data_IF_922297263325
#
_entry.id   IF_922297263325
#
_cell.length_a   1.000
_cell.length_b   1.000
_cell.length_c   1.000
_cell.angle_alpha   90.00
_cell.angle_beta   90.00
_cell.angle_gamma   90.00
#
_symmetry.space_group_name_H-M   'P 1'
#
loop_
_entity.id
_entity.type
_entity.pdbx_description
1 polymer ?
#
# COMPACT_ATOMS: atom_id res chain seq x y z
N UNK A 1 0.31 27.70 -15.09
CA UNK A 1 -0.04 28.48 -14.10
C UNK A 1 0.10 27.25 -12.62
N UNK A 2 1.43 28.20 -11.88
CA UNK A 2 1.36 27.38 -10.98
C UNK A 2 0.51 27.29 -9.90
N UNK A 3 -0.21 26.95 -9.36
CA UNK A 3 -1.21 27.01 -8.11
C UNK A 3 -0.29 25.96 -7.05
N UNK A 4 0.39 26.76 -6.05
CA UNK A 4 0.79 26.38 -4.68
C UNK A 4 -0.33 25.93 -4.05
N UNK A 5 0.11 24.92 -3.26
CA UNK A 5 -0.61 24.41 -2.06
C UNK A 5 -0.65 25.11 -0.84
N UNK A 6 -1.70 25.47 -0.29
CA UNK A 6 -1.75 26.50 0.95
C UNK A 6 -0.84 25.69 1.88
N UNK A 7 0.58 26.34 2.21
CA UNK A 7 1.20 25.55 3.72
C UNK A 7 -0.11 26.66 4.65
N UNK A 8 -0.40 25.96 5.70
CA UNK A 8 -0.57 26.37 7.25
C UNK A 8 0.87 26.64 7.85
N UNK A 9 0.95 27.89 7.04
CA UNK A 9 2.65 28.49 7.79
C UNK A 9 1.82 28.99 9.18
N UNK A 10 2.08 28.26 10.37
CA UNK A 10 2.15 29.14 11.72
C UNK A 10 2.96 30.03 11.50
N UNK A 11 2.89 31.65 11.25
CA UNK A 11 4.24 32.55 11.84
C UNK A 11 3.92 32.83 13.20
N UNK A 12 4.90 32.26 13.74
CA UNK A 12 5.31 32.67 15.34
C UNK A 12 5.85 34.49 14.96
N UNK A 13 5.37 35.23 15.61
CA UNK A 13 5.35 37.05 15.41
C UNK A 13 5.68 36.92 16.57
N UNK A 14 7.18 36.61 17.21
CA UNK A 14 7.65 37.40 18.35
C UNK A 14 8.02 38.83 18.39
N UNK A 15 7.15 39.32 18.92
CA UNK A 15 7.09 41.02 19.34
C UNK A 15 8.23 41.07 20.88
N UNK A 16 9.45 41.38 20.16
CA UNK A 16 10.27 41.83 21.16
C UNK A 16 10.23 43.63 21.60
N UNK A 17 9.91 44.00 22.59
CA UNK A 17 10.01 45.26 22.98
C UNK A 17 11.08 45.31 23.52
N UNK A 18 12.27 45.64 23.04
CA UNK A 18 13.22 46.16 24.23
C UNK A 18 13.21 47.58 24.11
N UNK A 19 13.33 48.14 24.85
CA UNK A 19 13.23 49.94 25.50
C UNK A 19 15.14 49.73 26.09
N UNK A 20 15.26 50.90 25.05
CA UNK A 20 16.72 50.62 25.66
C UNK A 20 17.10 52.80 26.26
N UNK A 21 16.89 52.49 27.64
CA UNK A 21 16.85 54.19 27.83
C UNK A 21 18.42 54.54 27.42
N UNK A 22 18.30 55.56 26.62
CA UNK A 22 19.78 56.16 26.43
C UNK A 22 19.50 57.69 27.37
N UNK A 23 20.34 57.32 28.09
CA UNK A 23 20.54 58.67 29.29
C UNK A 23 21.63 59.03 29.07
N UNK A 24 21.92 60.79 28.40
CA UNK A 24 22.31 61.49 28.34
C UNK A 24 23.40 62.11 29.44
N UNK A 25 24.90 61.87 29.58
CA UNK A 25 25.42 62.36 31.13
C UNK A 25 26.80 63.11 30.21
N UNK A 26 26.62 64.48 30.80
CA UNK A 26 28.11 65.26 30.58
C UNK A 26 29.19 65.37 31.33
N UNK A 27 29.93 65.24 30.85
CA UNK A 27 31.67 65.30 31.12
C UNK A 27 31.89 65.36 32.07
N UNK A 28 32.29 64.85 33.04
CA UNK A 28 33.09 65.08 34.54
C UNK A 28 34.63 63.96 34.76
N UNK A 29 35.39 64.57 35.05
CA UNK A 29 37.00 64.01 35.12
C UNK A 29 37.11 62.20 36.52
N UNK A 30 37.83 61.91 36.08
CA UNK A 30 38.30 61.05 37.07
C UNK A 30 37.72 60.51 38.06
N UNK A 31 37.79 59.04 38.51
CA UNK A 31 38.68 58.15 39.15
C UNK A 31 38.64 56.77 39.03
N UNK A 32 39.63 55.82 39.47
CA UNK A 32 39.65 54.15 39.02
C UNK A 32 38.87 53.63 40.30
N UNK A 33 37.69 53.38 39.49
CA UNK A 33 36.60 52.62 40.34
C UNK A 33 36.43 51.11 38.95
N UNK A 34 36.58 50.18 40.05
CA UNK A 34 36.05 48.64 39.46
C UNK A 34 34.95 48.29 38.92
N UNK A 35 34.60 48.53 37.64
CA UNK A 35 33.16 48.48 37.26
C UNK A 35 32.53 46.78 37.13
N UNK A 36 31.05 46.96 37.88
CA UNK A 36 30.32 45.92 37.85
C UNK A 36 29.45 45.86 36.49
N UNK A 37 30.04 46.61 35.44
CA UNK A 37 29.32 46.64 34.29
C UNK A 37 29.73 45.46 33.16
N UNK A 38 30.79 44.83 33.72
CA UNK A 38 31.34 43.28 32.99
C UNK A 38 30.54 42.23 32.96
N UNK A 39 29.89 42.42 34.44
CA UNK A 39 29.20 41.23 34.72
C UNK A 39 27.84 40.90 34.10
N UNK A 40 27.13 42.27 34.03
CA UNK A 40 25.71 42.33 33.32
C UNK A 40 25.76 42.05 31.74
N UNK A 41 26.71 42.74 31.10
CA UNK A 41 27.27 42.07 29.60
C UNK A 41 26.85 40.59 29.35
N UNK A 42 27.82 39.99 30.58
CA UNK A 42 28.26 38.19 30.43
C UNK A 42 26.65 37.89 30.74
N UNK A 43 26.21 38.13 31.46
CA UNK A 43 24.75 37.95 32.15
C UNK A 43 24.00 37.38 31.14
N UNK A 44 23.58 39.01 30.38
CA UNK A 44 22.61 39.31 29.53
C UNK A 44 23.00 38.21 27.89
N UNK A 45 24.34 38.20 27.65
CA UNK A 45 25.08 37.73 26.41
C UNK A 45 24.88 35.63 27.02
N UNK A 46 25.16 35.40 27.83
CA UNK A 46 24.72 34.09 28.82
C UNK A 46 23.55 34.17 27.91
N UNK A 47 22.04 34.96 28.84
CA UNK A 47 21.54 34.71 28.59
C UNK A 47 20.55 34.29 27.16
N UNK A 48 21.20 35.40 26.40
CA UNK A 48 20.27 34.97 24.64
C UNK A 48 21.23 33.93 24.13
N UNK A 49 22.45 33.37 24.39
CA UNK A 49 22.99 32.03 23.78
C UNK A 49 22.21 30.91 24.65
N UNK A 50 21.88 31.02 26.22
CA UNK A 50 21.17 30.18 26.34
C UNK A 50 19.32 30.17 25.82
N UNK A 51 18.49 31.52 26.07
CA UNK A 51 17.57 31.05 24.69
C UNK A 51 17.67 30.67 23.41
N UNK A 52 18.58 30.94 22.81
CA UNK A 52 19.31 30.81 21.35
C UNK A 52 19.46 28.94 21.12
N UNK A 53 20.03 28.25 22.13
CA UNK A 53 20.07 27.54 22.55
C UNK A 53 18.71 26.34 22.69
N UNK A 54 18.40 26.57 23.36
CA UNK A 54 16.72 26.30 23.92
C UNK A 54 15.76 26.47 22.66
N UNK A 55 15.96 27.64 22.06
CA UNK A 55 14.85 27.24 20.46
C UNK A 55 15.69 26.54 19.59
N UNK A 56 16.74 26.48 19.65
CA UNK A 56 17.41 25.73 18.50
C UNK A 56 16.92 23.69 18.96
N UNK A 57 16.98 23.48 20.08
CA UNK A 57 16.89 22.39 21.00
C UNK A 57 15.47 22.03 20.68
N UNK A 58 14.29 22.75 20.37
CA UNK A 58 12.75 22.82 20.55
C UNK A 58 12.45 22.78 19.33
N UNK A 59 13.64 23.40 18.50
CA UNK A 59 12.79 23.44 16.89
C UNK A 59 13.66 22.05 16.41
N UNK A 60 14.51 21.24 16.75
CA UNK A 60 15.13 20.19 16.48
C UNK A 60 14.31 19.05 17.34
N UNK A 61 13.74 19.07 18.06
CA UNK A 61 12.57 18.32 18.87
C UNK A 61 11.67 18.01 18.23
N UNK A 62 10.93 19.27 17.99
CA UNK A 62 9.73 19.71 17.02
C UNK A 62 10.18 18.96 15.57
N UNK A 63 11.04 18.58 14.50
CA UNK A 63 11.39 18.55 13.68
C UNK A 63 12.06 16.32 13.58
N UNK A 64 12.59 16.71 14.53
CA UNK A 64 12.38 14.98 15.09
C UNK A 64 11.19 14.34 15.65
N UNK A 65 10.28 14.69 16.22
CA UNK A 65 9.14 14.91 16.39
C UNK A 65 8.14 14.38 15.39
N UNK A 66 8.22 15.34 14.20
CA UNK A 66 7.21 15.10 13.02
C UNK A 66 6.91 13.89 12.99
N UNK A 67 5.39 13.30 13.02
CA UNK A 67 4.89 11.76 13.00
C UNK A 67 5.49 11.69 11.52
N UNK A 68 6.04 10.40 11.02
CA UNK A 68 5.94 10.23 9.41
C UNK A 68 4.59 10.07 9.21
N UNK A 69 3.81 10.81 8.50
CA UNK A 69 2.46 10.66 7.64
C UNK A 69 3.00 10.12 6.40
N UNK A 70 2.36 8.94 6.02
CA UNK A 70 2.44 8.36 4.89
C UNK A 70 0.90 8.39 4.38
N UNK A 71 0.55 8.91 3.30
CA UNK A 71 -0.52 8.65 2.56
C UNK A 71 -0.77 7.31 2.07
N UNK A 72 -1.73 6.86 2.09
CA UNK A 72 -1.69 5.22 2.37
C UNK A 72 -1.89 5.34 0.27
N UNK A 73 -1.19 4.23 0.08
CA UNK A 73 -1.63 3.43 -1.08
C UNK A 73 -3.34 3.19 -1.72
N UNK A 74 -3.82 4.27 -2.14
CA UNK A 74 -5.34 4.07 -2.11
C UNK A 74 -6.01 3.39 -3.80
N UNK A 75 -6.75 2.18 -3.91
CA UNK A 75 -7.08 1.40 -4.65
C UNK A 75 -7.30 2.25 -6.31
N UNK A 76 -7.58 1.63 -7.36
CA UNK A 76 -7.76 2.35 -8.71
C UNK A 76 -8.54 3.70 -9.12
N UNK A 77 -7.99 4.67 -9.55
CA UNK A 77 -8.81 5.64 -10.24
C UNK A 77 -10.14 5.03 -10.74
N UNK A 78 -11.27 5.90 -10.67
CA UNK A 78 -12.64 5.48 -10.96
C UNK A 78 -12.66 6.14 -12.51
N UNK A 79 -12.73 5.04 -13.95
CA UNK A 79 -12.48 5.63 -15.21
C UNK A 79 -11.75 5.25 -15.37
N UNK A 80 -10.91 5.30 -15.39
CA UNK A 80 -9.47 5.14 -16.05
C UNK A 80 -8.64 4.23 -16.06
N UNK A 81 -8.39 3.61 -17.12
CA UNK A 81 -7.86 2.01 -17.71
C UNK A 81 -7.37 1.80 -18.32
N UNK A 82 -6.07 1.58 -18.92
CA UNK A 82 -5.31 1.13 -20.45
C UNK A 82 -5.00 -0.01 -20.84
N UNK A 83 -5.03 -0.59 -22.26
CA UNK A 83 -4.21 -1.50 -21.89
C UNK A 83 -2.86 -2.00 -21.70
N UNK A 84 -2.49 -2.71 -21.52
CA UNK A 84 -1.09 -3.06 -21.09
C UNK A 84 -0.70 -3.81 -22.07
N UNK A 85 1.02 -3.68 -21.86
CA UNK A 85 1.89 -4.98 -22.79
C UNK A 85 2.07 -5.71 -22.21
N UNK A 86 2.12 -7.05 -22.49
CA UNK A 86 2.84 -8.49 -21.81
C UNK A 86 4.54 -8.73 -22.71
N UNK A 87 5.13 -8.64 -21.73
CA UNK A 87 6.58 -8.73 -22.07
C UNK A 87 6.98 -9.92 -21.85
N UNK A 88 6.07 -11.32 -22.00
CA UNK A 88 6.45 -12.18 -21.51
C UNK A 88 7.07 -13.44 -22.76
N UNK A 89 7.35 -12.49 -23.84
CA UNK A 89 8.19 -13.29 -24.65
C UNK A 89 8.15 -12.29 -25.85
N UNK A 90 9.91 -12.73 -26.65
CA UNK A 90 9.97 -11.76 -27.88
C UNK A 90 9.25 -11.34 -29.18
N UNK A 91 8.22 -12.36 -29.47
CA UNK A 91 6.70 -12.52 -30.03
C UNK A 91 5.64 -11.70 -29.39
N UNK A 92 5.28 -11.66 -28.22
CA UNK A 92 4.54 -10.68 -27.57
C UNK A 92 5.10 -9.54 -27.30
N UNK A 93 6.21 -8.84 -26.96
CA UNK A 93 6.71 -7.72 -27.32
C UNK A 93 5.68 -6.55 -27.85
N UNK A 94 5.07 -6.63 -28.43
CA UNK A 94 4.12 -5.75 -29.49
C UNK A 94 2.88 -6.23 -29.03
N UNK A 95 2.03 -6.93 -28.12
CA UNK A 95 0.97 -7.49 -28.08
C UNK A 95 0.24 -6.69 -26.81
N UNK A 96 -0.52 -5.63 -27.15
CA UNK A 96 -1.34 -5.11 -25.78
C UNK A 96 -2.63 -5.86 -25.11
N UNK A 97 -2.94 -6.43 -24.18
CA UNK A 97 -4.16 -7.06 -23.59
C UNK A 97 -4.84 -5.86 -22.75
N UNK A 98 -6.55 -5.76 -22.98
CA UNK A 98 -7.46 -5.15 -22.66
C UNK A 98 -7.89 -5.49 -21.20
N UNK A 99 -6.96 -5.71 -20.12
CA UNK A 99 -7.41 -5.82 -18.66
C UNK A 99 -8.53 -5.39 -18.34
N UNK A 100 -8.85 -4.71 -18.27
CA UNK A 100 -10.01 -3.61 -17.66
C UNK A 100 -11.26 -3.99 -17.12
N UNK A 101 -11.46 -4.01 -16.02
CA UNK A 101 -12.75 -4.68 -15.01
C UNK A 101 -13.75 -4.21 -15.53
N UNK A 102 -14.73 -4.94 -15.80
CA UNK A 102 -16.50 -3.76 -15.41
C UNK A 102 -16.35 -2.53 -15.02
N UNK A 103 -17.63 -1.88 -15.37
CA UNK A 103 -18.14 -1.02 -14.61
C UNK A 103 -18.58 -1.84 -13.53
N UNK A 104 -18.41 -1.54 -11.92
CA UNK A 104 -19.28 -1.58 -11.15
C UNK A 104 -20.78 -1.80 -11.32
N UNK A 105 -21.47 -2.36 -11.08
CA UNK A 105 -23.25 -2.55 -11.01
C UNK A 105 -23.87 -2.19 -9.91
N UNK A 106 -22.85 -2.43 -9.03
CA UNK A 106 -23.78 -2.39 -7.70
C UNK A 106 -22.44 -1.17 -6.66
N UNK A 107 -23.14 -0.71 -5.73
CA UNK A 107 -22.16 0.42 -4.93
C UNK A 107 -21.72 -0.16 -4.26
N UNK A 108 -20.33 0.34 -3.95
CA UNK A 108 -19.04 -0.03 -3.03
C UNK A 108 -19.34 -0.11 -1.66
N UNK A 109 -19.22 -1.84 -1.35
CA UNK A 109 -19.63 -1.90 0.42
C UNK A 109 -18.35 -2.27 0.96
N UNK A 110 -18.26 -2.01 2.34
CA UNK A 110 -16.76 -1.85 3.18
C UNK A 110 -16.83 -3.26 3.75
N UNK A 111 -16.06 -3.57 3.69
CA UNK A 111 -15.63 -5.10 3.69
C UNK A 111 -15.87 -5.14 5.28
N UNK A 112 -16.50 -6.14 5.61
CA UNK A 112 -16.70 -7.00 6.73
C UNK A 112 -16.37 -8.47 7.32
N UNK A 113 -15.15 -8.38 8.06
CA UNK A 113 -15.14 -9.89 8.63
C UNK A 113 -15.78 -10.67 8.41
N UNK A 114 -15.36 -11.84 8.06
CA UNK A 114 -16.86 -12.91 7.77
C UNK A 114 -16.68 -13.55 9.61
N UNK A 115 -18.15 -13.58 10.31
CA UNK A 115 -18.31 -14.58 11.08
C UNK A 115 -17.62 -16.04 11.03
N UNK A 116 -16.32 -16.45 12.00
CA UNK A 116 -15.96 -17.63 11.58
C UNK A 116 -16.36 -18.89 12.80
N UNK A 117 -17.14 -19.46 11.89
CA UNK A 117 -17.31 -20.95 13.26
C UNK A 117 -16.36 -21.95 13.25
N UNK A 118 -15.63 -22.35 11.98
CA UNK A 118 -14.86 -22.92 11.61
C UNK A 118 -13.25 -22.31 10.80
N UNK A 119 -12.66 -22.99 11.30
CA UNK A 119 -10.77 -22.15 10.34
C UNK A 119 -11.08 -22.74 9.46
N UNK A 120 -10.92 -22.29 8.04
CA UNK A 120 -10.30 -22.91 6.97
C UNK A 120 -9.07 -23.20 6.78
N UNK A 121 -8.61 -24.46 6.40
CA UNK A 121 -7.31 -25.31 6.66
C UNK A 121 -6.78 -25.23 5.29
N UNK A 122 -6.21 -24.45 4.33
CA UNK A 122 -5.93 -25.15 2.98
C UNK A 122 -4.44 -26.43 3.55
N UNK A 123 -4.82 -27.07 2.44
CA UNK A 123 -3.85 -28.41 2.37
C UNK A 123 -2.56 -27.68 1.08
N UNK A 124 -1.72 -29.09 0.97
CA UNK A 124 -0.84 -28.37 0.56
C UNK A 124 -1.50 -29.67 -0.87
N UNK A 125 -1.23 -28.95 -2.23
CA UNK A 125 -1.36 -29.35 -3.27
C UNK A 125 -1.21 -31.11 -3.51
N UNK A 126 -0.03 -31.52 -3.97
CA UNK A 126 0.70 -32.62 -3.82
C UNK A 126 -0.34 -33.70 -2.99
N UNK A 127 -0.49 -33.47 -1.78
CA UNK A 127 -1.22 -34.03 -0.99
C UNK A 127 -2.87 -35.04 -1.41
N UNK A 128 -3.39 -33.53 -1.90
CA UNK A 128 -4.81 -33.33 -2.45
C UNK A 128 -4.68 -33.86 -3.58
N UNK A 129 -3.45 -33.91 -4.43
CA UNK A 129 -3.93 -34.78 -5.83
C UNK A 129 -4.15 -36.29 -5.60
N UNK A 130 -4.03 -36.81 -4.41
CA UNK A 130 -4.65 -38.18 -4.46
C UNK A 130 -5.95 -38.22 -3.75
N UNK A 131 -6.56 -37.35 -2.92
CA UNK A 131 -7.91 -37.05 -2.55
C UNK A 131 -8.81 -36.74 -4.08
N UNK A 132 -9.44 -37.92 -4.35
CA UNK A 132 -10.37 -37.80 -5.76
C UNK A 132 -11.75 -36.69 -5.66
N UNK A 133 -12.17 -36.94 -4.60
CA UNK A 133 -13.28 -36.18 -4.32
C UNK A 133 -13.19 -34.84 -4.44
N UNK A 134 -11.72 -34.47 -3.63
CA UNK A 134 -11.79 -32.83 -3.40
C UNK A 134 -11.01 -32.61 -4.68
N UNK A 135 -10.37 -33.39 -5.82
CA UNK A 135 -10.02 -33.25 -6.92
C UNK A 135 -10.94 -32.93 -8.50
N UNK A 136 -12.32 -33.64 -8.07
CA UNK A 136 -13.19 -33.39 -8.32
C UNK A 136 -14.24 -32.47 -8.44
N UNK A 137 -14.22 -32.16 -7.22
CA UNK A 137 -15.05 -30.81 -6.83
C UNK A 137 -14.24 -28.92 -6.97
N UNK A 138 -12.65 -29.25 -6.94
CA UNK A 138 -11.98 -28.68 -7.51
C UNK A 138 -11.94 -27.91 -9.15
N UNK A 139 -11.96 -29.25 -9.83
CA UNK A 139 -12.26 -28.95 -10.97
C UNK A 139 -13.28 -29.03 -11.66
N UNK A 140 -14.97 -29.26 -10.92
CA UNK A 140 -16.01 -28.95 -12.03
C UNK A 140 -15.98 -27.39 -10.97
N UNK A 141 -15.19 -26.49 -9.92
CA UNK A 141 -15.49 -25.37 -9.70
C UNK A 141 -14.87 -24.12 -10.38
N UNK A 142 -13.08 -24.73 -11.31
CA UNK A 142 -13.28 -24.10 -11.97
C UNK A 142 -13.77 -24.34 -13.55
N UNK A 143 -13.89 -25.66 -14.17
CA UNK A 143 -15.14 -25.94 -15.13
C UNK A 143 -16.08 -24.76 -15.09
N UNK A 144 -16.92 -24.27 -13.89
CA UNK A 144 -17.96 -23.87 -13.66
C UNK A 144 -17.42 -22.34 -13.44
N UNK A 145 -16.43 -21.73 -13.31
CA UNK A 145 -15.85 -20.43 -13.86
C UNK A 145 -15.32 -20.47 -14.94
N UNK A 146 -14.75 -21.22 -15.66
CA UNK A 146 -14.61 -21.00 -17.41
C UNK A 146 -16.18 -20.91 -18.21
N UNK A 147 -16.90 -21.42 -17.63
CA UNK A 147 -18.38 -21.78 -18.06
C UNK A 147 -18.89 -20.30 -18.13
N UNK A 148 -18.74 -19.37 -17.39
CA UNK A 148 -19.26 -17.82 -17.22
C UNK A 148 -19.02 -16.92 -18.05
N UNK A 149 -19.93 -15.65 -18.10
CA UNK A 149 -20.08 -14.98 -18.97
C UNK A 149 -18.75 -14.31 -18.98
N UNK A 150 -18.22 -13.58 -20.18
CA UNK A 150 -17.38 -12.90 -19.76
C UNK A 150 -17.25 -11.73 -19.51
N UNK A 151 -18.84 -10.93 -18.88
CA UNK A 151 -18.95 -9.75 -18.60
C UNK A 151 -19.22 -10.02 -17.08
N UNK A 152 -19.32 -11.95 -16.58
CA UNK A 152 -19.30 -11.90 -15.15
C UNK A 152 -17.93 -11.71 -14.62
N UNK A 153 -17.97 -10.89 -13.44
CA UNK A 153 -16.67 -10.41 -12.91
C UNK A 153 -16.29 -11.81 -11.57
N UNK A 154 -16.78 -12.94 -11.97
CA UNK A 154 -16.41 -13.80 -11.13
C UNK A 154 -15.79 -15.10 -11.89
N UNK A 155 -16.35 -14.54 -13.25
CA UNK A 155 -15.52 -15.70 -14.44
C UNK A 155 -13.79 -15.63 -14.81
N UNK A 156 -13.08 -17.00 -15.32
CA UNK A 156 -11.97 -16.77 -14.96
C UNK A 156 -11.10 -15.84 -15.81
N UNK A 157 -11.70 -14.99 -16.75
CA UNK A 157 -11.47 -13.91 -17.36
C UNK A 157 -11.22 -12.55 -16.37
N UNK A 158 -11.67 -12.49 -15.52
CA UNK A 158 -12.37 -10.95 -14.90
C UNK A 158 -11.44 -11.65 -13.51
N UNK A 159 -11.20 -12.56 -13.39
CA UNK A 159 -10.62 -13.21 -12.00
C UNK A 159 -9.00 -13.01 -12.49
N UNK A 160 -8.55 -13.58 -14.09
CA UNK A 160 -7.67 -13.14 -14.12
C UNK A 160 -6.77 -11.53 -14.97
N UNK A 161 -8.28 -10.60 -15.24
CA UNK A 161 -7.74 -8.78 -15.97
C UNK A 161 -7.86 -8.54 -14.60
N UNK A 162 -7.98 -9.09 -12.64
CA UNK A 162 -8.02 -8.41 -11.67
C UNK A 162 -6.39 -8.56 -11.36
N UNK A 163 -5.81 -9.49 -11.89
CA UNK A 163 -4.35 -9.40 -11.36
C UNK A 163 -3.43 -8.52 -12.55
N UNK A 164 -4.14 -9.16 -13.47
CA UNK A 164 -3.49 -8.32 -14.91
C UNK A 164 -3.33 -6.84 -14.69
N UNK A 165 -4.72 -6.08 -14.16
CA UNK A 165 -4.58 -4.49 -14.02
C UNK A 165 -4.22 -3.89 -13.01
N UNK A 166 -4.47 -4.58 -11.74
CA UNK A 166 -3.34 -3.94 -10.78
C UNK A 166 -2.34 -4.18 -10.60
N UNK A 167 -1.55 -5.02 -11.64
CA UNK A 167 -0.38 -5.71 -11.23
C UNK A 167 0.89 -4.78 -12.42
N UNK A 168 0.20 -4.78 -13.93
CA UNK A 168 0.59 -4.19 -14.95
C UNK A 168 0.50 -2.67 -15.45
N UNK A 169 0.50 -1.92 -14.08
CA UNK A 169 0.13 -0.57 -14.62
C UNK A 169 -0.98 0.00 -15.39
N UNK A 170 -2.37 -0.86 -15.78
CA UNK A 170 -3.17 -0.48 -16.15
C UNK A 170 -4.31 1.02 -15.32
N UNK A 171 -4.44 1.05 -14.22
CA UNK A 171 -4.78 2.01 -13.72
C UNK A 171 -3.54 3.10 -13.10
N UNK A 172 -4.42 3.87 -12.37
CA UNK A 172 -3.60 5.18 -11.52
C UNK A 172 -3.64 5.14 -10.26
N UNK A 173 -2.93 5.61 -9.57
CA UNK A 173 -2.97 5.71 -7.68
C UNK A 173 -3.98 6.67 -7.47
N UNK A 174 -4.47 6.61 -6.64
CA UNK A 174 -6.04 7.63 -5.88
C UNK A 174 -4.96 8.65 -5.21
N UNK A 175 -5.61 9.78 -5.13
CA UNK A 175 -5.87 10.26 -3.75
C UNK A 175 -6.77 10.13 -2.70
N UNK A 176 -6.67 10.33 -1.11
CA UNK A 176 -7.93 10.38 -0.48
C UNK A 176 -9.20 11.09 -0.70
N UNK A 177 -8.82 12.24 -1.30
CA UNK A 177 -10.06 12.91 -2.22
C UNK A 177 -10.52 12.53 -3.57
N UNK A 178 -10.29 11.02 -3.81
CA UNK A 178 -10.87 10.39 -5.22
C UNK A 178 -9.85 11.03 -6.44
N UNK A 179 -9.39 12.22 -6.19
CA UNK A 179 -8.64 12.06 -7.54
C UNK A 179 -7.72 11.60 -7.95
N UNK A 180 -7.10 11.47 -8.90
CA UNK A 180 -6.24 10.57 -9.76
C UNK A 180 -4.83 11.60 -9.57
N UNK A 181 -3.35 10.75 -8.86
CA UNK A 181 -2.05 11.05 -8.21
C UNK A 181 -1.50 11.36 -9.89
N UNK A 182 -1.55 10.71 -11.02
CA UNK A 182 -1.10 10.79 -12.44
C UNK A 182 0.25 10.02 -12.18
N UNK A 183 0.16 8.84 -11.39
CA UNK A 183 1.24 8.03 -11.07
C UNK A 183 0.48 6.62 -11.13
N UNK A 184 1.08 5.37 -12.25
CA UNK A 184 0.54 4.28 -12.40
C UNK A 184 0.35 3.28 -11.42
N UNK A 185 -0.91 2.65 -10.99
CA UNK A 185 -0.91 1.77 -9.82
C UNK A 185 0.07 0.59 -9.90
N UNK A 186 0.90 -0.42 -9.27
CA UNK A 186 1.67 -1.27 -9.23
C UNK A 186 2.00 -1.58 -7.78
N UNK A 187 1.52 -2.94 -7.80
CA UNK A 187 1.33 -3.34 -6.47
C UNK A 187 2.26 -4.70 -6.07
N UNK A 188 3.22 -5.21 -7.49
CA UNK A 188 4.35 -5.47 -7.45
C UNK A 188 5.75 -4.47 -6.81
N UNK A 189 7.02 -5.41 -6.26
CA UNK A 189 7.65 -4.75 -5.49
C UNK A 189 7.77 -3.14 -4.51
N UNK A 190 6.54 -3.82 -3.33
CA UNK A 190 6.36 -2.99 -2.29
C UNK A 190 5.88 -3.68 -1.48
N UNK A 191 5.48 -3.44 -0.33
CA UNK A 191 4.63 -3.44 1.18
C UNK A 191 3.14 -4.27 0.45
N UNK A 192 2.48 -3.42 -0.58
CA UNK A 192 1.00 -3.75 -0.60
C UNK A 192 1.23 -5.05 -1.58
N UNK A 193 2.20 -6.12 -1.82
CA UNK A 193 2.09 -7.12 -2.85
C UNK A 193 1.17 -8.32 -1.54
N UNK A 194 1.96 -8.49 -0.54
CA UNK A 194 1.07 -9.49 0.60
C UNK A 194 -0.55 -9.48 0.71
N UNK A 195 -0.37 -7.85 1.55
CA UNK A 195 -2.17 -7.83 1.46
C UNK A 195 -2.81 -7.76 0.62
N UNK A 196 -2.76 -7.26 -0.70
CA UNK A 196 -3.55 -7.53 -1.68
C UNK A 196 -3.82 -8.72 -2.43
N UNK A 197 -2.38 -9.75 -2.45
CA UNK A 197 -2.37 -11.23 -2.92
C UNK A 197 -3.18 -11.59 -2.00
N UNK A 198 -3.08 -11.57 -0.66
CA UNK A 198 -4.01 -12.12 0.72
C UNK A 198 -5.03 -12.28 0.06
N UNK A 199 -5.87 -10.63 -0.29
CA UNK A 199 -7.24 -10.63 -0.50
C UNK A 199 -7.89 -10.81 -1.55
N UNK A 200 -6.97 -10.90 -2.93
CA UNK A 200 -7.25 -11.64 -3.99
C UNK A 200 -7.82 -12.95 -3.75
N UNK A 201 -6.75 -14.06 -3.13
CA UNK A 201 -6.88 -15.13 -3.10
C UNK A 201 -8.36 -15.25 -1.81
N UNK A 202 -8.74 -15.10 -1.14
CA UNK A 202 -9.75 -15.10 -0.36
C UNK A 202 -10.96 -14.51 -1.36
N UNK A 203 -10.68 -13.88 -1.52
CA UNK A 203 -12.30 -13.53 -2.68
C UNK A 203 -12.31 -14.82 -3.94
N UNK A 204 -11.60 -14.76 -4.64
CA UNK A 204 -10.86 -16.19 -5.58
C UNK A 204 -12.15 -17.52 -4.60
N UNK A 205 -11.00 -18.35 -3.69
CA UNK A 205 -11.40 -19.16 -2.93
C UNK A 205 -13.28 -18.93 -2.60
N UNK A 206 -13.85 -17.98 -2.39
CA UNK A 206 -15.14 -17.62 -1.90
C UNK A 206 -16.01 -17.96 -2.85
N UNK A 207 -15.25 -17.28 -4.10
CA UNK A 207 -15.99 -17.54 -5.66
C UNK A 207 -16.23 -18.92 -6.05
N UNK A 208 -15.44 -19.34 -5.95
CA UNK A 208 -14.57 -20.91 -6.17
C UNK A 208 -15.75 -22.17 -5.66
N UNK A 209 -15.99 -21.71 -4.39
CA UNK A 209 -16.93 -22.32 -3.51
C UNK A 209 -17.98 -22.22 -3.69
N UNK A 210 -18.48 -20.72 -3.67
CA UNK A 210 -19.92 -20.28 -4.39
C UNK A 210 -20.46 -20.70 -5.61
N UNK A 211 -19.92 -22.03 -6.69
CA UNK A 211 -20.04 -22.28 -7.80
C UNK A 211 -20.41 -23.41 -7.81
N UNK A 212 -19.82 -24.20 -7.18
CA UNK A 212 -20.21 -25.57 -6.62
C UNK A 212 -21.60 -25.64 -5.58
N UNK A 213 -21.67 -24.84 -4.39
CA UNK A 213 -22.69 -24.61 -3.59
C UNK A 213 -21.55 -25.06 -2.40
N UNK A 214 -20.01 -25.38 -2.11
CA UNK A 214 -19.18 -25.83 -1.25
C UNK A 214 -19.04 -24.52 -0.40
N UNK A 215 -19.08 -23.91 0.37
CA UNK A 215 -18.53 -23.00 1.51
C UNK A 215 -17.42 -23.14 2.27
N UNK A 216 -17.00 -24.90 2.15
CA UNK A 216 -15.98 -25.43 2.41
C UNK A 216 -14.96 -25.59 1.88
N UNK A 217 -15.09 -25.35 0.31
CA UNK A 217 -13.98 -25.80 -0.73
C UNK A 217 -13.26 -24.64 -0.97
N UNK A 218 -11.70 -24.82 -0.88
CA UNK A 218 -10.63 -23.43 -0.89
C UNK A 218 -9.81 -23.90 -1.79
N UNK A 219 -9.02 -23.16 -2.48
CA UNK A 219 -7.63 -23.52 -3.28
C UNK A 219 -6.86 -23.85 -2.30
N UNK A 220 -6.18 -25.32 -2.80
CA UNK A 220 -4.42 -25.36 -2.15
C UNK A 220 -3.93 -24.48 -2.24
N UNK A 221 -2.82 -24.78 -0.82
CA UNK A 221 -1.72 -24.24 -1.26
C UNK A 221 -0.93 -24.87 -2.40
N UNK A 222 -0.53 -23.76 -3.26
CA UNK A 222 0.11 -24.45 -4.23
C UNK A 222 1.65 -24.80 -3.90
N UNK A 223 2.01 -25.86 -4.25
CA UNK A 223 3.23 -27.00 -3.87
C UNK A 223 3.87 -26.37 -2.57
N UNK A 224 3.89 -27.30 -1.37
CA UNK A 224 4.40 -27.42 -0.19
C UNK A 224 6.24 -27.26 -0.92
N UNK A 225 6.59 -26.35 -1.89
CA UNK A 225 7.95 -26.18 -1.96
C UNK A 225 9.42 -26.48 -0.97
N UNK A 226 8.92 -25.26 -0.05
CA UNK A 226 9.86 -25.07 1.12
C UNK A 226 9.96 -26.52 1.63
N UNK A 227 8.59 -27.38 1.79
CA UNK A 227 9.26 -28.65 1.96
C UNK A 227 10.24 -29.57 1.63
N UNK A 228 11.71 -29.67 2.21
CA UNK A 228 12.64 -30.34 0.90
C UNK A 228 12.67 -31.44 1.55
N UNK A 229 11.78 -32.22 2.62
CA UNK A 229 11.69 -33.16 3.20
C UNK A 229 10.80 -34.62 1.98
N UNK A 230 9.65 -33.85 1.60
CA UNK A 230 9.04 -34.91 0.93
C UNK A 230 9.69 -34.59 -0.61
N UNK A 231 9.65 -35.15 -0.99
CA UNK A 231 10.58 -35.87 -2.48
C UNK A 231 9.42 -35.29 -3.62
N UNK A 232 8.10 -34.93 -3.42
CA UNK A 232 7.15 -34.78 -3.98
C UNK A 232 6.58 -33.52 -4.02
N UNK A 233 6.81 -33.02 -2.73
CA UNK A 233 6.50 -31.76 -2.54
C UNK A 233 6.88 -30.26 -3.48
N UNK A 234 8.17 -30.69 -4.26
CA UNK A 234 9.13 -29.94 -4.72
C UNK A 234 8.73 -29.86 -6.08
N UNK A 235 7.58 -30.65 -6.89
CA UNK A 235 7.49 -30.76 -7.93
C UNK A 235 5.66 -30.40 -8.11
N UNK A 236 5.74 -30.12 -9.55
CA UNK A 236 4.33 -29.16 -10.03
C UNK A 236 3.27 -30.43 -9.39
N UNK A 237 2.42 -30.33 -8.72
CA UNK A 237 1.08 -31.08 -8.34
C UNK A 237 0.31 -31.92 -9.98
N UNK A 238 0.04 -33.00 -10.11
CA UNK A 238 -0.39 -33.55 -10.88
C UNK A 238 -1.73 -33.02 -11.24
N UNK A 239 -2.69 -32.70 -9.91
CA UNK A 239 -4.09 -32.09 -10.61
C UNK A 239 -4.06 -30.43 -11.17
N UNK A 240 -2.31 -30.06 -11.79
CA UNK A 240 -2.22 -28.79 -12.20
C UNK A 240 -1.79 -29.74 -13.96
N UNK A 241 -0.83 -30.71 -13.34
CA UNK A 241 -0.50 -31.04 -15.12
C UNK A 241 -1.88 -31.02 -16.04
N UNK A 242 -2.23 -31.16 -17.27
CA UNK A 242 -2.86 -31.22 -18.01
C UNK A 242 -3.07 -32.93 -18.00
N UNK A 243 -3.92 -33.38 -18.03
CA UNK A 243 -4.57 -34.66 -18.05
C UNK A 243 -4.68 -34.99 -19.86
N UNK A 244 -3.79 -35.80 -20.69
CA UNK A 244 -3.87 -35.86 -21.50
C UNK A 244 -5.22 -36.49 -22.05
N UNK A 245 -5.95 -35.12 -23.35
CA UNK A 245 -6.42 -35.37 -23.25
C UNK A 245 -7.59 -37.15 -23.79
N UNK A 246 -8.11 -37.54 -23.14
CA UNK A 246 -8.69 -38.88 -23.18
C UNK A 246 -9.36 -38.45 -24.90
N UNK A 247 -8.69 -39.41 -25.67
CA UNK A 247 -9.53 -39.51 -26.94
C UNK A 247 -10.34 -40.31 -26.96
#
# INVERSE_FOLDING_TARGET
MRSGVPSTGFSIICDFNIAVKMGEHPMQKASRGRSSAILSFAATGRKLVWASYMCSIVLVLQYLAQPACADPVLASSVGFCKPVRLEATAEEKNRSVQCCLPAPRRAIKRFKLPHVHHLRVRRPAHELANDVEYVNKYNLAYERMNALPADDPRSFLRQWHTHCSFCKEAYLQRRLNTSTTGYPLQLHYSWTFLPWHRMLIYFHDKILGSLINDPRLHSPVSGNWDNQLDATAGQIPQIFSALPAVE
#
